data_IF_507418649403
#
_entry.id   IF_507418649403
#
_cell.length_a   1.000
_cell.length_b   1.000
_cell.length_c   1.000
_cell.angle_alpha   90.00
_cell.angle_beta   90.00
_cell.angle_gamma   90.00
#
_symmetry.space_group_name_H-M   'P 1'
#
loop_
_entity.id
_entity.type
_entity.pdbx_description
1 polymer ?
#
# COMPACT_ATOMS: atom_id res chain seq x y z
N UNK A 1 -15.43 1.42 4.27
CA UNK A 1 -15.59 1.53 2.85
C UNK A 1 -14.67 0.77 1.78
N UNK A 2 -15.06 -0.45 0.61
CA UNK A 2 -14.61 -1.10 0.11
C UNK A 2 -14.07 -0.04 -1.03
N UNK A 3 -12.67 -0.63 -1.99
CA UNK A 3 -12.17 0.60 -2.69
C UNK A 3 -12.93 0.29 -4.39
N UNK A 4 -12.96 0.57 -4.68
CA UNK A 4 -13.58 0.90 -6.21
C UNK A 4 -12.61 0.08 -6.99
N UNK A 5 -12.36 -1.37 -7.61
CA UNK A 5 -11.45 -2.05 -8.83
C UNK A 5 -12.05 -2.11 -9.66
N UNK A 6 -11.17 -1.05 -10.54
CA UNK A 6 -11.61 -0.88 -11.79
C UNK A 6 -10.18 -0.07 -12.86
N UNK A 7 -10.37 -0.38 -14.22
CA UNK A 7 -9.44 0.10 -14.79
C UNK A 7 -8.79 1.66 -13.96
N UNK A 8 -9.43 2.21 -14.21
CA UNK A 8 -9.65 3.71 -13.86
C UNK A 8 -9.19 3.78 -12.42
N UNK A 9 -9.32 3.24 -11.85
CA UNK A 9 -8.82 3.62 -10.25
C UNK A 9 -7.42 2.74 -9.93
N UNK A 10 -7.34 1.70 -10.71
CA UNK A 10 -6.25 1.09 -10.95
C UNK A 10 -4.75 2.00 -11.08
N UNK A 11 -5.11 2.89 -12.38
CA UNK A 11 -4.06 3.47 -12.89
C UNK A 11 -3.77 4.83 -12.13
N UNK A 12 -5.26 5.31 -11.28
CA UNK A 12 -5.12 6.79 -10.55
C UNK A 12 -3.99 5.71 -9.64
N UNK A 13 -4.52 5.20 -8.48
CA UNK A 13 -3.59 4.44 -7.77
C UNK A 13 -2.00 4.58 -8.47
N UNK A 14 -1.30 3.73 -9.10
CA UNK A 14 -0.17 3.73 -9.79
C UNK A 14 0.19 5.16 -10.07
N UNK A 15 -0.55 6.23 -10.52
CA UNK A 15 0.23 7.03 -10.35
C UNK A 15 0.51 7.91 -9.29
N UNK A 16 -0.22 7.57 -8.17
CA UNK A 16 0.00 8.16 -7.17
C UNK A 16 1.38 7.52 -6.22
N UNK A 17 1.62 6.39 -6.43
CA UNK A 17 2.11 5.27 -5.94
C UNK A 17 4.02 5.71 -6.34
N UNK A 18 3.60 6.41 -7.60
CA UNK A 18 4.93 6.24 -8.66
C UNK A 18 5.44 7.67 -7.44
N UNK A 19 4.16 8.30 -7.88
CA UNK A 19 4.64 10.13 -6.98
C UNK A 19 5.44 9.50 -5.83
N UNK A 20 4.62 9.44 -5.06
CA UNK A 20 4.96 9.62 -3.56
C UNK A 20 6.29 8.62 -3.47
N UNK A 21 6.55 7.37 -4.37
CA UNK A 21 7.45 6.74 -4.37
C UNK A 21 8.88 7.92 -4.41
N UNK A 22 8.50 8.70 -5.73
CA UNK A 22 9.42 9.63 -5.78
C UNK A 22 9.40 10.94 -4.85
N UNK A 23 8.54 11.73 -3.92
CA UNK A 23 8.29 12.65 -3.16
C UNK A 23 8.89 12.06 -1.58
N UNK A 24 8.51 11.09 -1.61
CA UNK A 24 8.79 10.97 -0.28
C UNK A 24 9.25 9.25 0.25
N UNK A 25 10.74 9.23 -0.15
CA UNK A 25 11.55 8.01 -0.40
C UNK A 25 11.77 7.27 1.19
N UNK A 26 11.68 8.11 1.93
CA UNK A 26 12.23 7.65 3.65
C UNK A 26 10.60 7.68 4.16
N UNK A 27 9.64 7.58 3.12
CA UNK A 27 8.49 7.06 3.70
C UNK A 27 7.24 5.86 3.15
N UNK A 28 7.04 4.88 3.72
CA UNK A 28 6.30 3.45 3.33
C UNK A 28 4.95 3.78 3.81
N UNK A 29 4.60 3.85 2.75
CA UNK A 29 2.32 3.85 2.83
C UNK A 29 2.15 2.58 2.86
N UNK A 30 1.49 2.22 3.99
CA UNK A 30 0.74 0.87 3.95
C UNK A 30 -0.43 0.27 4.39
N UNK A 31 -1.02 -1.04 4.34
CA UNK A 31 -2.76 -0.65 4.63
C UNK A 31 -3.54 -0.81 3.62
N UNK A 32 -4.87 -0.65 4.08
CA UNK A 32 -5.75 -0.44 3.12
C UNK A 32 -5.89 0.74 2.26
N UNK A 33 -5.92 1.44 3.24
CA UNK A 33 -5.80 2.68 2.61
C UNK A 33 -4.43 3.26 1.69
N UNK A 34 -3.42 2.98 2.05
CA UNK A 34 -1.91 2.88 1.52
C UNK A 34 -1.81 2.06 0.28
N UNK A 35 -1.93 1.63 0.38
CA UNK A 35 -2.19 0.11 -0.85
C UNK A 35 -3.36 0.49 -1.87
N UNK A 36 -4.30 1.25 -1.55
CA UNK A 36 -5.52 1.05 -2.17
C UNK A 36 -5.97 -0.40 -2.06
N UNK A 37 -6.35 -1.54 -0.93
CA UNK A 37 -6.77 -2.45 -1.30
C UNK A 37 -7.80 -2.66 0.08
N UNK A 38 -8.47 -3.97 -0.26
CA UNK A 38 -9.36 -4.19 0.98
C UNK A 38 -8.45 -5.15 1.41
N UNK A 39 -8.27 -5.29 2.68
CA UNK A 39 -7.74 -6.39 3.58
C UNK A 39 -8.70 -6.63 4.69
N UNK A 40 -8.85 -7.70 4.95
CA UNK A 40 -9.16 -7.98 6.39
C UNK A 40 -8.52 -8.11 7.44
N UNK A 41 -8.79 -8.00 9.10
CA UNK A 41 -7.97 -7.73 9.71
C UNK A 41 -6.50 -8.58 9.84
N UNK A 42 -6.36 -10.11 9.46
CA UNK A 42 -5.58 -11.10 9.34
C UNK A 42 -4.53 -10.74 8.64
N UNK A 43 -4.95 -10.04 6.89
CA UNK A 43 -4.30 -9.54 6.28
C UNK A 43 -3.94 -8.16 5.85
N UNK A 44 -4.13 -7.76 6.88
CA UNK A 44 -3.36 -5.98 7.91
C UNK A 44 -2.30 -6.60 8.48
N UNK A 45 -2.84 -7.24 9.71
CA UNK A 45 -1.84 -8.06 10.46
C UNK A 45 -0.44 -8.65 9.78
N UNK A 46 -0.67 -9.51 8.22
CA UNK A 46 0.20 -10.25 7.85
C UNK A 46 1.12 -9.19 6.96
N UNK A 47 0.34 -8.28 6.31
CA UNK A 47 1.15 -7.14 5.51
C UNK A 47 2.24 -6.25 6.50
N UNK A 48 1.54 -5.58 7.41
CA UNK A 48 2.01 -5.18 8.84
C UNK A 48 3.85 -6.00 8.99
N UNK A 49 3.39 -7.19 8.98
CA UNK A 49 4.66 -8.43 9.36
C UNK A 49 5.50 -8.27 8.54
N UNK A 50 5.51 -8.32 7.19
CA UNK A 50 5.98 -8.26 5.93
C UNK A 50 6.48 -6.96 5.76
N UNK A 51 6.06 -6.22 5.76
CA UNK A 51 6.94 -4.48 5.67
C UNK A 51 7.75 -4.51 6.81
N UNK A 52 7.54 -4.80 8.03
CA UNK A 52 8.60 -4.74 8.94
C UNK A 52 9.90 -5.60 8.58
N UNK A 53 9.76 -6.56 8.15
CA UNK A 53 10.87 -7.82 7.88
C UNK A 53 11.28 -6.54 6.95
N UNK A 54 11.00 -6.44 5.47
CA UNK A 54 11.36 -5.75 4.91
C UNK A 54 12.40 -4.38 5.69
N UNK A 55 11.80 -3.77 6.15
CA UNK A 55 12.56 -2.52 6.87
C UNK A 55 13.32 -2.79 7.51
N UNK A 56 13.56 -3.96 7.93
CA UNK A 56 14.40 -4.45 9.38
C UNK A 56 15.48 -5.32 8.53
N UNK A 57 15.29 -5.57 7.42
CA UNK A 57 16.76 -6.27 6.68
C UNK A 57 16.49 -7.54 7.11
N UNK A 58 15.61 -8.40 7.35
CA UNK A 58 15.62 -9.69 8.03
C UNK A 58 15.37 -10.57 6.61
#
# INVERSE_FOLDING_TARGET
CYPIANAETAALYARYADEARRAFPQVRFLGRLGDYKYYDMDDAVVRALDAAEEFLSL
#
